data_IF_378342707013
#
_entry.id   IF_378342707013
#
_cell.length_a   1.000
_cell.length_b   1.000
_cell.length_c   1.000
_cell.angle_alpha   90.00
_cell.angle_beta   90.00
_cell.angle_gamma   90.00
#
_symmetry.space_group_name_H-M   'P 1'
#
loop_
_entity.id
_entity.type
_entity.pdbx_description
1 polymer ?
#
# COMPACT_ATOMS: atom_id res chain seq x y z
N UNK A 1 -0.94 1.58 15.72
CA UNK A 1 0.04 1.90 14.09
C UNK A 1 0.91 2.60 14.59
N UNK A 2 2.19 2.62 15.17
CA UNK A 2 3.00 3.95 14.96
C UNK A 2 3.03 5.18 13.56
N UNK A 3 2.68 6.39 13.86
CA UNK A 3 3.28 7.64 12.97
C UNK A 3 4.39 8.34 13.25
N UNK A 4 5.29 7.97 12.02
CA UNK A 4 6.64 8.67 11.67
C UNK A 4 6.35 9.29 10.71
N UNK A 5 7.45 10.78 10.93
CA UNK A 5 7.40 11.57 9.91
C UNK A 5 8.92 11.83 9.43
N UNK A 6 8.42 11.64 8.33
CA UNK A 6 10.22 11.87 7.51
C UNK A 6 10.85 13.29 7.43
N UNK A 7 11.93 13.44 7.66
CA UNK A 7 12.15 15.39 8.09
C UNK A 7 13.17 15.68 6.65
N UNK A 8 13.68 14.93 6.09
CA UNK A 8 15.24 15.37 5.53
C UNK A 8 13.74 15.68 4.08
N UNK A 9 14.66 15.67 3.28
CA UNK A 9 14.08 15.77 1.53
C UNK A 9 14.38 14.17 1.03
N UNK A 10 15.58 14.00 1.24
CA UNK A 10 15.72 12.54 0.69
C UNK A 10 14.67 11.32 1.16
N UNK A 11 14.39 11.64 2.56
CA UNK A 11 13.11 10.77 3.30
C UNK A 11 12.14 10.82 2.86
N UNK A 12 11.59 12.21 2.99
CA UNK A 12 10.32 12.36 2.11
C UNK A 12 10.17 11.85 0.93
N UNK A 13 11.21 12.21 -0.50
CA UNK A 13 10.97 11.91 -1.66
C UNK A 13 11.38 9.97 -1.75
N UNK A 14 11.99 9.81 -0.63
CA UNK A 14 11.48 7.86 -0.47
C UNK A 14 10.23 7.77 -0.11
N UNK A 15 9.76 8.11 0.72
CA UNK A 15 8.35 7.84 1.10
C UNK A 15 7.57 8.09 0.40
N UNK A 16 7.48 9.11 -0.37
CA UNK A 16 6.17 9.21 -1.58
C UNK A 16 6.63 8.38 -2.64
N UNK A 17 7.91 8.17 -2.93
CA UNK A 17 7.92 7.16 -4.59
C UNK A 17 7.98 6.17 -4.33
N UNK A 18 8.65 5.03 -2.86
CA UNK A 18 9.10 3.71 -2.61
C UNK A 18 8.59 3.08 -1.77
N UNK A 19 7.32 4.16 -0.86
CA UNK A 19 7.32 3.73 0.40
C UNK A 19 5.26 3.83 0.31
N UNK A 20 5.09 4.58 -0.65
CA UNK A 20 3.81 5.03 -0.70
C UNK A 20 2.44 3.74 -1.20
N UNK A 21 1.20 3.58 -0.46
CA UNK A 21 0.80 2.13 -0.38
C UNK A 21 -0.23 1.90 -1.74
N UNK A 22 0.15 3.14 -2.96
CA UNK A 22 -0.51 2.90 -4.43
C UNK A 22 0.89 2.17 -4.92
N UNK A 23 2.08 2.84 -4.89
CA UNK A 23 3.18 1.82 -5.86
C UNK A 23 3.53 0.34 -5.30
N UNK A 24 2.94 -0.10 -3.87
CA UNK A 24 3.27 -1.29 -3.18
C UNK A 24 1.68 -2.42 -3.36
N UNK A 25 1.43 -2.22 -4.54
CA UNK A 25 -0.13 -3.00 -4.40
C UNK A 25 0.22 -4.75 -4.78
N UNK A 26 1.60 -5.07 -4.76
CA UNK A 26 1.65 -6.50 -5.09
C UNK A 26 3.14 -6.94 -4.14
N UNK A 27 3.00 -8.50 -3.90
CA UNK A 27 3.46 -9.05 -2.98
C UNK A 27 5.08 -9.17 -3.56
N UNK A 28 6.16 -8.54 -2.56
CA UNK A 28 7.58 -8.46 -2.96
C UNK A 28 8.29 -9.92 -3.58
N UNK A 29 7.62 -10.91 -2.40
CA UNK A 29 8.01 -12.55 -2.57
C UNK A 29 7.34 -13.13 -3.63
N UNK A 30 6.01 -12.92 -4.10
CA UNK A 30 5.89 -13.81 -5.14
C UNK A 30 4.72 -12.88 -6.29
N UNK A 31 4.58 -11.76 -6.27
CA UNK A 31 4.13 -10.72 -7.24
C UNK A 31 2.61 -11.12 -7.16
N UNK A 32 1.89 -11.60 -6.55
CA UNK A 32 0.64 -11.20 -6.31
C UNK A 32 -0.06 -10.74 -5.97
N UNK A 33 -1.26 -9.76 -5.81
CA UNK A 33 -1.76 -8.58 -5.86
C UNK A 33 -2.05 -8.83 -4.25
N UNK A 34 -2.12 -7.70 -3.41
CA UNK A 34 -1.75 -7.86 -1.67
C UNK A 34 -3.23 -6.75 -1.70
N UNK A 35 -3.13 -5.63 -2.45
CA UNK A 35 -4.34 -4.71 -2.42
C UNK A 35 -5.70 -5.73 -2.94
N UNK A 36 -6.31 -6.80 -2.41
CA UNK A 36 -7.56 -7.39 -2.86
C UNK A 36 -8.56 -7.04 -2.30
N UNK A 37 -10.02 -7.00 -3.07
CA UNK A 37 -11.08 -6.88 -2.45
C UNK A 37 -11.62 -7.24 -1.64
N UNK A 38 -11.62 -6.76 0.07
CA UNK A 38 -11.94 -7.41 0.97
C UNK A 38 -13.59 -7.99 0.96
N UNK A 39 -13.74 -8.44 2.33
CA UNK A 39 -15.11 -9.63 1.74
C UNK A 39 -15.85 -8.72 1.75
N UNK A 40 -16.43 -7.73 2.61
CA UNK A 40 -17.63 -6.46 2.17
C UNK A 40 -17.56 -6.15 1.34
N UNK A 41 -16.54 -5.55 0.55
CA UNK A 41 -16.42 -4.72 -0.83
C UNK A 41 -16.92 -6.27 -1.58
N UNK A 42 -16.51 -7.53 -2.00
CA UNK A 42 -16.82 -8.65 -2.81
C UNK A 42 -18.56 -8.73 -2.63
N UNK A 43 -18.52 -8.83 -1.11
CA UNK A 43 -20.29 -8.71 -0.74
C UNK A 43 -21.02 -7.92 -1.60
N UNK A 44 -20.84 -6.84 -1.46
CA UNK A 44 -21.46 -5.89 -2.31
C UNK A 44 -21.72 -5.90 -3.54
N UNK A 45 -20.59 -6.58 -4.10
CA UNK A 45 -20.61 -6.72 -5.66
C UNK A 45 -21.29 -7.96 -5.91
N UNK A 46 -21.23 -8.81 -5.58
CA UNK A 46 -21.94 -10.21 -5.66
C UNK A 46 -23.91 -9.76 -5.12
N UNK A 47 -24.11 -8.86 -4.50
CA UNK A 47 -24.85 -8.69 -3.86
C UNK A 47 -26.53 -8.06 -5.18
#
# INVERSE_FOLDING_TARGET
MAVHVPLSLEAQTEAHLLMFSHTNLFSPAIGDPISVVTQDMLMVFYA
#
